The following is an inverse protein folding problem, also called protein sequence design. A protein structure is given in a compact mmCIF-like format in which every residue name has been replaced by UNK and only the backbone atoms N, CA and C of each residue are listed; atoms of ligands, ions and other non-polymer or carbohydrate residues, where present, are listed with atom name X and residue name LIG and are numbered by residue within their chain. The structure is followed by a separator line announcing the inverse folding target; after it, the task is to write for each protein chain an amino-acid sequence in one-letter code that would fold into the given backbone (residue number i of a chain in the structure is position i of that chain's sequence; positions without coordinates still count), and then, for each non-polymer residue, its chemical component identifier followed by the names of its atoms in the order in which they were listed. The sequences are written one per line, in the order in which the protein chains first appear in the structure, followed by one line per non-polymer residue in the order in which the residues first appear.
data_IF_197559653437
#
_entry.id   IF_197559653437
#
_cell.length_a   1.000
_cell.length_b   1.000
_cell.length_c   1.000
_cell.angle_alpha   90.00
_cell.angle_beta   90.00
_cell.angle_gamma   90.00
#
_symmetry.space_group_name_H-M   'P 1'
#
loop_
_entity.id
_entity.type
_entity.pdbx_description
1 polymer ?
#
# COMPACT_ATOMS: atom_id res chain seq x y z
N UNK A 1 -6.40 9.26 1.36
CA UNK A 1 -4.91 10.16 0.05
C UNK A 1 -4.46 11.11 0.67
N UNK A 2 -5.36 12.05 1.05
CA UNK A 2 -4.87 13.38 1.65
C UNK A 2 -3.82 13.55 3.01
N UNK A 3 -3.91 13.11 3.92
CA UNK A 3 -3.34 12.71 5.35
C UNK A 3 -1.95 12.77 4.90
N UNK A 4 -1.99 11.11 4.84
CA UNK A 4 -1.21 10.02 4.59
C UNK A 4 0.24 10.85 3.40
N UNK A 5 -0.63 11.41 2.69
CA UNK A 5 0.09 11.77 1.17
C UNK A 5 0.88 12.82 1.54
N UNK A 6 0.01 13.85 2.14
CA UNK A 6 0.63 15.11 2.97
C UNK A 6 1.81 14.72 3.59
N UNK A 7 1.66 13.85 5.16
CA UNK A 7 2.61 14.05 5.88
C UNK A 7 4.03 12.99 4.85
N UNK A 8 3.48 12.40 4.09
CA UNK A 8 5.00 11.64 3.55
C UNK A 8 5.63 12.81 2.46
N UNK A 9 5.17 13.98 2.18
CA UNK A 9 5.76 15.40 1.73
C UNK A 9 6.41 15.74 1.98
N UNK A 10 5.98 16.20 3.65
CA UNK A 10 6.34 17.01 4.85
C UNK A 10 7.30 16.68 4.90
N UNK A 11 7.96 15.33 5.28
CA UNK A 11 8.82 14.42 5.76
C UNK A 11 10.21 14.53 4.42
N UNK A 12 9.65 14.15 3.09
CA UNK A 12 10.75 14.34 1.96
C UNK A 12 11.35 15.47 1.55
N UNK A 13 10.15 16.74 2.34
CA UNK A 13 10.67 17.55 2.38
C UNK A 13 11.97 18.45 3.41
N UNK A 14 11.73 17.98 4.48
CA UNK A 14 12.64 17.87 5.38
C UNK A 14 13.87 17.27 5.31
N UNK A 15 13.47 15.85 5.09
CA UNK A 15 14.66 14.92 4.57
C UNK A 15 15.29 15.83 3.10
N UNK A 16 14.93 16.54 2.48
CA UNK A 16 15.61 17.00 1.32
C UNK A 16 16.56 18.36 1.65
N UNK A 17 16.17 18.70 2.66
CA UNK A 17 16.42 20.24 3.41
C UNK A 17 18.04 19.50 3.91
N UNK A 18 17.97 18.46 4.94
CA UNK A 18 19.19 17.67 5.47
C UNK A 18 20.07 17.38 4.75
N UNK A 19 19.66 16.64 3.82
CA UNK A 19 20.49 15.94 2.69
C UNK A 19 21.60 17.47 1.92
N UNK A 20 20.66 18.26 1.87
CA UNK A 20 21.34 19.59 1.16
C UNK A 20 22.23 20.28 2.41
N UNK A 21 22.09 20.63 3.50
CA UNK A 21 22.69 20.85 4.41
C UNK A 21 24.18 20.35 4.48
N UNK A 22 23.94 18.66 4.83
CA UNK A 22 25.38 18.09 4.61
C UNK A 22 26.06 17.82 3.40
N UNK A 23 25.37 17.63 2.16
CA UNK A 23 26.07 17.92 0.79
C UNK A 23 26.94 19.32 0.74
N UNK A 24 26.11 20.49 1.13
CA UNK A 24 27.29 21.66 1.39
C UNK A 24 28.30 21.42 2.31
N UNK A 25 28.56 21.18 3.50
CA UNK A 25 29.33 20.59 4.48
C UNK A 25 30.06 20.13 3.82
N UNK A 26 30.08 19.38 2.95
CA UNK A 26 31.08 18.19 2.24
C UNK A 26 31.39 18.72 1.52
N UNK A 27 31.12 20.40 0.64
CA UNK A 27 31.86 20.93 -0.41
C UNK A 27 31.29 20.84 -1.73
N UNK A 28 30.17 19.89 -1.94
CA UNK A 28 29.43 19.55 -2.26
C UNK A 28 28.00 20.32 -2.86
N UNK A 29 27.26 20.71 -4.18
CA UNK A 29 26.07 21.54 -4.81
C UNK A 29 25.31 20.64 -3.53
N UNK A 30 24.88 21.51 -2.51
CA UNK A 30 23.71 21.37 -1.77
C UNK A 30 22.15 21.63 -2.71
N UNK A 31 22.05 22.19 -3.46
CA UNK A 31 21.01 22.09 -4.28
C UNK A 31 20.59 21.26 -5.00
N UNK A 32 21.60 20.79 -5.74
CA UNK A 32 21.44 19.39 -6.32
C UNK A 32 21.22 17.98 -5.55
N UNK A 33 21.67 17.81 -4.96
CA UNK A 33 21.30 16.89 -3.48
C UNK A 33 20.47 16.92 -2.93
N UNK A 34 19.78 18.11 -2.60
CA UNK A 34 18.66 18.45 -1.81
C UNK A 34 16.92 18.71 -3.38
N UNK A 35 17.45 18.89 -4.43
CA UNK A 35 16.47 18.65 -5.69
C UNK A 35 16.38 16.82 -6.02
N UNK A 36 17.55 16.34 -5.51
CA UNK A 36 17.69 14.81 -6.12
C UNK A 36 17.29 13.78 -5.03
N UNK A 37 17.47 14.22 -3.97
CA UNK A 37 16.62 13.73 -2.90
C UNK A 37 14.95 14.07 -3.00
N UNK A 38 14.75 15.16 -2.79
CA UNK A 38 13.39 15.06 -2.96
C UNK A 38 12.44 14.63 -3.84
N UNK A 39 12.82 14.94 -5.45
CA UNK A 39 12.32 14.22 -6.45
C UNK A 39 12.22 12.69 -6.26
N UNK A 40 14.00 11.62 -5.56
CA UNK A 40 13.24 10.32 -4.93
C UNK A 40 12.21 10.14 -4.23
N UNK A 41 12.42 10.76 -3.86
CA UNK A 41 10.83 10.38 -2.31
C UNK A 41 9.79 10.46 -3.07
N UNK A 42 9.90 11.55 -3.88
CA UNK A 42 8.13 11.67 -4.57
C UNK A 42 8.46 10.60 -5.73
N UNK A 43 9.36 9.80 -6.10
CA UNK A 43 9.80 8.74 -6.86
C UNK A 43 8.39 7.75 -6.17
N UNK A 44 9.54 7.09 -5.25
CA UNK A 44 8.90 6.20 -3.91
C UNK A 44 7.50 6.08 -3.96
N UNK A 45 7.25 7.04 -3.65
CA UNK A 45 5.81 7.44 -3.38
C UNK A 45 4.90 6.71 -4.49
N UNK A 46 5.11 7.27 -5.26
CA UNK A 46 4.09 6.72 -6.62
C UNK A 46 4.59 5.42 -7.00
N UNK A 47 5.95 5.01 -6.77
CA UNK A 47 5.55 3.38 -7.26
C UNK A 47 4.92 2.84 -6.11
N UNK A 48 4.73 3.48 -4.64
CA UNK A 48 4.22 2.05 -4.04
C UNK A 48 3.05 2.77 -3.97
N UNK A 49 2.18 3.72 -4.12
CA UNK A 49 0.92 3.67 -4.84
C UNK A 49 0.44 2.63 -5.99
N UNK A 50 1.15 3.05 -6.95
CA UNK A 50 1.31 2.55 -8.17
C UNK A 50 1.54 1.06 -7.98
N UNK A 51 1.99 0.10 -7.36
CA UNK A 51 1.96 -0.97 -6.59
C UNK A 51 0.80 -1.45 -5.66
N UNK A 52 0.34 -0.65 -4.67
CA UNK A 52 -0.77 -0.96 -3.54
C UNK A 52 -2.09 -0.93 -4.11
N UNK A 53 -2.12 0.03 -5.03
CA UNK A 53 -3.43 -0.57 -5.89
C UNK A 53 -3.83 -1.29 -6.78
N UNK A 54 -3.00 -2.34 -7.40
CA UNK A 54 -3.23 -3.28 -8.04
C UNK A 54 -3.22 -4.63 -7.15
N UNK A 55 -2.15 -4.52 -6.16
CA UNK A 55 -2.50 -5.27 -5.16
C UNK A 55 -3.86 -5.43 -4.30
N UNK A 56 -4.02 -4.38 -3.72
CA UNK A 56 -5.50 -4.59 -3.33
C UNK A 56 -6.76 -4.65 -4.15
N UNK A 57 -6.82 -4.59 -5.47
CA UNK A 57 -7.78 -5.54 -6.34
C UNK A 57 -7.58 -6.88 -6.68
N UNK A 58 -6.41 -7.24 -6.47
CA UNK A 58 -6.15 -9.19 -6.63
C UNK A 58 -6.43 -9.30 -5.58
N UNK A 59 -6.35 -8.60 -3.88
CA UNK A 59 -6.79 -9.29 -2.91
C UNK A 59 -8.04 -9.67 -2.71
N UNK A 60 -8.84 -8.41 -3.27
CA UNK A 60 -10.11 -8.48 -3.30
C UNK A 60 -10.95 -9.07 -4.35
N UNK A 61 -10.80 -9.13 -4.99
CA UNK A 61 -11.11 -10.22 -6.74
C UNK A 61 -10.69 -12.11 -5.75
N UNK A 62 -9.80 -12.37 -5.28
CA UNK A 62 -9.55 -13.54 -4.75
C UNK A 62 -10.61 -13.47 -3.53
N UNK A 63 -10.92 -12.95 -2.92
CA UNK A 63 -11.59 -13.13 -1.69
C UNK A 63 -12.72 -12.98 -2.27
N UNK A 64 -13.52 -12.52 -3.47
CA UNK A 64 -15.23 -12.38 -4.05
C UNK A 64 -14.77 -13.94 -4.74
N UNK A 65 -13.79 -14.26 -5.06
CA UNK A 65 -13.84 -16.29 -5.69
C UNK A 65 -13.82 -16.55 -4.42
N UNK A 66 -13.21 -16.62 -3.60
CA UNK A 66 -12.97 -17.42 -2.15
C UNK A 66 -14.79 -17.63 -1.63
N UNK A 67 -15.00 -16.47 -1.70
CA UNK A 67 -16.64 -16.91 -1.16
C UNK A 67 -17.94 -17.45 -2.01
N UNK A 68 -17.53 -16.67 -3.83
CA UNK A 68 -18.38 -17.92 -4.67
C UNK A 68 -18.25 -18.73 -4.20
N UNK A 69 -16.91 -19.34 -4.43
CA UNK A 69 -16.67 -20.85 -4.38
C UNK A 69 -17.45 -21.83 -2.59
N UNK A 70 -17.40 -20.64 -1.57
CA UNK A 70 -18.06 -21.13 -0.44
C UNK A 70 -19.55 -21.61 -0.57
N UNK A 71 -20.17 -20.61 -1.06
CA UNK A 71 -21.27 -20.06 -1.56
C UNK A 71 -22.02 -21.70 -2.60
N UNK A 72 -21.25 -21.69 -3.71
CA UNK A 72 -21.46 -22.54 -4.95
C UNK A 72 -21.27 -24.33 -4.11
N UNK A 73 -20.61 -24.70 -2.66
CA UNK A 73 -20.97 -25.76 -2.02
C UNK A 73 -21.50 -26.30 -0.86
N UNK A 74 -21.95 -24.82 -0.47
CA UNK A 74 -23.49 -24.92 0.38
C UNK A 74 -24.73 -25.19 -0.71
N UNK A 75 -24.96 -24.21 -1.50
CA UNK A 75 -25.40 -24.94 -2.79
C UNK A 75 -25.89 -26.12 -3.36
N UNK A 76 -24.86 -26.91 -3.63
CA UNK A 76 -25.35 -28.11 -3.63
C UNK A 76 -25.12 -28.74 -2.90
N UNK A 77 -25.49 -28.99 -0.77
CA UNK A 77 -25.08 -29.13 -0.01
C UNK A 77 -24.28 -30.05 0.57
N UNK A 78 -22.91 -29.52 0.02
CA UNK A 78 -21.59 -30.28 0.49
C UNK A 78 -21.22 -29.85 1.60
N UNK A 79 -21.70 -28.75 2.19
CA UNK A 79 -21.61 -28.11 3.27
C UNK A 79 -22.75 -27.75 4.64
N UNK A 80 -22.57 -27.47 5.57
CA UNK A 80 -24.16 -26.86 5.98
C UNK A 80 -23.75 -25.52 6.47
N UNK A 81 -24.74 -24.80 6.71
CA UNK A 81 -25.15 -23.66 7.08
C UNK A 81 -24.08 -23.11 8.05
N UNK A 82 -24.41 -23.77 8.72
CA UNK A 82 -23.18 -23.49 9.95
C UNK A 82 -22.04 -23.18 10.08
N UNK A 83 -21.24 -24.72 8.69
CA UNK A 83 -19.82 -24.49 8.30
C UNK A 83 -19.63 -23.37 7.16
N UNK A 84 -20.56 -23.10 6.15
CA UNK A 84 -20.31 -21.50 5.25
C UNK A 84 -20.46 -20.36 6.18
N UNK A 85 -20.84 -20.30 7.35
CA UNK A 85 -21.08 -19.03 8.25
C UNK A 85 -19.50 -19.11 9.17
N UNK A 86 -19.45 -20.14 9.75
CA UNK A 86 -17.42 -20.05 9.92
C UNK A 86 -16.65 -19.86 9.00
N UNK A 87 -16.84 -20.40 7.98
CA UNK A 87 -15.45 -19.89 6.92
C UNK A 87 -15.68 -18.80 6.15
N UNK A 88 -16.78 -18.57 5.94
CA UNK A 88 -16.91 -16.77 5.39
C UNK A 88 -16.68 -16.13 6.91
N UNK A 89 -16.73 -16.18 8.11
CA UNK A 89 -15.71 -15.22 8.86
C UNK A 89 -14.93 -15.14 9.17
N UNK A 90 -13.98 -16.87 8.42
CA UNK A 90 -12.54 -16.38 8.60
C UNK A 90 -12.05 -15.94 7.63
N UNK A 91 -13.07 -16.17 6.16
CA UNK A 91 -12.30 -15.23 4.88
C UNK A 91 -12.52 -13.59 5.47
N UNK A 92 -13.33 -13.40 6.01
CA UNK A 92 -13.83 -11.91 6.74
C UNK A 92 -12.50 -11.46 7.73
N UNK A 93 -12.59 -12.38 8.74
CA UNK A 93 -11.49 -11.75 9.87
C UNK A 93 -10.06 -11.73 9.11
N UNK A 94 -9.53 -12.23 7.80
CA UNK A 94 -8.36 -12.03 7.24
C UNK A 94 -8.03 -10.73 6.53
N UNK A 95 -9.65 -9.66 7.06
CA UNK A 95 -9.84 -8.58 6.20
C UNK A 95 -8.87 -7.51 7.43
#
# INVERSE_FOLDING_TARGET
MGFVGLAYFIISFIGAIEIARDAKQRNMSGLWWGIGAFLLGIFVWILYIAVKEPYKREQKMSKMRDLEFLRGLKEKGVISEAEYEKHKTEVLEWM
#
